data_IF_821989076685
#
_entry.id   IF_821989076685
#
_cell.length_a   1.000
_cell.length_b   1.000
_cell.length_c   1.000
_cell.angle_alpha   90.00
_cell.angle_beta   90.00
_cell.angle_gamma   90.00
#
_symmetry.space_group_name_H-M   'P 1'
#
loop_
_entity.id
_entity.type
_entity.pdbx_description
1 polymer ?
#
# COMPACT_ATOMS: atom_id res chain seq x y z
N UNK A 1 -12.78 -10.21 -18.31
CA UNK A 1 -11.46 -11.35 -19.10
C UNK A 1 -11.09 -11.00 -20.26
N UNK A 2 -11.51 -10.25 -21.47
CA UNK A 2 -10.64 -9.66 -22.50
C UNK A 2 -9.53 -9.62 -21.93
N UNK A 3 -9.08 -8.95 -21.34
CA UNK A 3 -7.42 -8.92 -21.01
C UNK A 3 -6.81 -10.19 -20.88
N UNK A 4 -7.05 -11.20 -20.11
CA UNK A 4 -6.60 -12.03 -20.12
C UNK A 4 -6.54 -13.41 -21.13
N UNK A 5 -7.03 -13.02 -22.09
CA UNK A 5 -7.65 -13.73 -23.41
C UNK A 5 -6.35 -13.16 -24.26
N UNK A 6 -6.07 -11.92 -24.16
CA UNK A 6 -5.49 -10.82 -25.12
C UNK A 6 -4.05 -11.15 -24.83
N UNK A 7 -3.88 -11.08 -23.83
CA UNK A 7 -2.27 -11.59 -23.03
C UNK A 7 -1.97 -13.19 -23.50
N UNK A 8 -2.62 -13.90 -23.23
CA UNK A 8 -2.41 -15.38 -23.75
C UNK A 8 -2.20 -15.65 -25.04
N UNK A 9 -2.90 -14.95 -26.01
CA UNK A 9 -3.50 -14.82 -27.55
C UNK A 9 -1.56 -14.21 -28.25
N UNK A 10 -1.45 -12.88 -27.43
CA UNK A 10 -0.02 -12.71 -27.69
C UNK A 10 1.20 -13.38 -27.51
N UNK A 11 1.16 -14.13 -26.11
CA UNK A 11 2.34 -14.99 -25.91
C UNK A 11 2.31 -16.09 -26.88
N UNK A 12 0.93 -16.87 -27.08
CA UNK A 12 1.01 -17.69 -27.41
C UNK A 12 1.69 -17.42 -29.31
N UNK A 13 1.33 -16.52 -29.92
CA UNK A 13 1.65 -16.06 -31.24
C UNK A 13 3.60 -15.86 -31.11
N UNK A 14 3.99 -15.37 -30.30
CA UNK A 14 5.46 -15.03 -29.37
C UNK A 14 5.59 -16.67 -29.71
N UNK A 15 5.33 -17.17 -28.65
CA UNK A 15 5.78 -19.02 -29.18
C UNK A 15 5.38 -19.68 -30.33
N UNK A 16 4.82 -19.41 -31.14
CA UNK A 16 4.73 -20.26 -31.83
C UNK A 16 5.60 -19.37 -33.23
N UNK A 17 6.04 -18.35 -32.93
CA UNK A 17 6.87 -17.58 -34.23
C UNK A 17 8.66 -18.16 -33.46
N UNK A 18 8.91 -18.03 -32.25
CA UNK A 18 9.75 -17.90 -32.01
C UNK A 18 10.47 -19.45 -30.95
N UNK A 19 9.06 -20.26 -30.70
CA UNK A 19 9.55 -21.07 -29.54
C UNK A 19 9.65 -20.37 -27.89
N UNK A 20 9.69 -21.79 -27.11
CA UNK A 20 9.96 -21.05 -25.50
C UNK A 20 11.30 -20.68 -25.48
N UNK A 21 11.28 -19.20 -25.48
CA UNK A 21 12.38 -18.65 -25.80
C UNK A 21 12.62 -17.73 -24.63
N UNK A 22 13.79 -17.26 -23.53
CA UNK A 22 13.78 -16.83 -22.82
C UNK A 22 14.40 -15.70 -22.97
N UNK A 23 15.31 -15.80 -24.24
CA UNK A 23 16.04 -14.91 -24.33
C UNK A 23 15.20 -14.55 -25.94
N UNK A 24 15.36 -13.08 -26.40
CA UNK A 24 15.38 -12.77 -28.44
C UNK A 24 16.15 -11.48 -28.09
N UNK A 25 16.69 -11.68 -29.39
CA UNK A 25 17.96 -10.86 -29.81
C UNK A 25 19.13 -10.90 -28.42
N UNK A 26 19.37 -11.89 -27.61
CA UNK A 26 20.22 -11.77 -26.92
C UNK A 26 20.11 -10.93 -25.27
N UNK A 27 18.62 -10.56 -25.28
CA UNK A 27 18.23 -9.79 -24.54
C UNK A 27 16.76 -10.72 -23.66
N UNK A 28 16.29 -10.06 -21.97
CA UNK A 28 15.53 -11.37 -21.72
C UNK A 28 14.45 -11.06 -22.38
N UNK A 29 13.45 -12.37 -22.54
CA UNK A 29 12.26 -11.60 -22.94
C UNK A 29 10.94 -11.29 -22.10
N UNK A 30 10.91 -10.06 -21.90
CA UNK A 30 9.98 -9.96 -20.85
C UNK A 30 9.06 -9.59 -20.58
N UNK A 31 8.39 -9.58 -22.31
CA UNK A 31 6.89 -9.57 -22.37
C UNK A 31 6.54 -11.48 -22.43
N UNK A 32 6.99 -12.55 -23.15
CA UNK A 32 6.66 -13.94 -22.02
C UNK A 32 6.93 -13.91 -21.19
N UNK A 33 8.31 -13.69 -20.52
CA UNK A 33 8.54 -14.12 -19.04
C UNK A 33 8.85 -12.71 -18.45
N UNK A 34 7.90 -12.32 -17.91
CA UNK A 34 8.11 -10.93 -16.94
C UNK A 34 9.10 -11.03 -15.52
N UNK A 35 9.63 -10.18 -15.56
CA UNK A 35 10.88 -10.22 -14.18
C UNK A 35 10.23 -10.88 -13.10
N UNK A 36 9.04 -10.11 -12.50
CA UNK A 36 8.47 -10.49 -11.05
C UNK A 36 8.03 -11.93 -10.96
N UNK A 37 7.59 -12.91 -12.48
CA UNK A 37 7.58 -14.19 -12.11
C UNK A 37 8.85 -15.02 -12.07
N UNK A 38 10.23 -14.64 -12.43
CA UNK A 38 11.39 -14.81 -11.99
C UNK A 38 12.07 -14.84 -10.29
N UNK A 39 11.15 -13.28 -10.20
CA UNK A 39 11.48 -12.93 -8.82
C UNK A 39 10.74 -14.21 -7.60
N UNK A 40 9.41 -13.91 -8.09
CA UNK A 40 8.44 -14.97 -6.97
C UNK A 40 9.02 -16.48 -7.17
N UNK A 41 9.65 -16.50 -8.18
CA UNK A 41 9.45 -18.46 -7.50
C UNK A 41 10.85 -18.85 -7.54
N UNK A 42 12.22 -17.94 -7.84
CA UNK A 42 13.65 -18.12 -7.61
C UNK A 42 13.94 -17.21 -6.53
N UNK A 43 13.22 -15.83 -6.43
CA UNK A 43 14.23 -14.78 -5.47
C UNK A 43 13.34 -14.31 -4.37
N UNK A 44 12.65 -14.91 -3.95
CA UNK A 44 11.08 -14.62 -3.02
C UNK A 44 12.07 -14.28 -1.85
N UNK A 45 12.51 -14.70 -1.08
CA UNK A 45 13.68 -14.60 0.01
C UNK A 45 14.61 -13.42 -0.04
N UNK A 46 14.81 -12.90 -0.67
CA UNK A 46 15.58 -12.20 -1.47
C UNK A 46 14.90 -10.34 -1.75
N UNK A 47 13.48 -10.93 -2.48
CA UNK A 47 12.60 -9.86 -2.35
C UNK A 47 11.85 -9.61 -1.11
N UNK A 48 11.62 -10.51 -0.28
CA UNK A 48 11.29 -10.48 1.02
C UNK A 48 12.27 -9.50 1.95
N UNK A 49 13.46 -9.80 1.73
CA UNK A 49 14.51 -9.14 2.45
C UNK A 49 14.59 -7.79 2.05
N UNK A 50 14.00 -7.41 0.64
CA UNK A 50 14.19 -5.94 0.28
C UNK A 50 12.93 -5.11 1.13
N UNK A 51 11.77 -5.88 1.04
CA UNK A 51 10.44 -5.45 1.69
C UNK A 51 10.97 -4.95 3.09
N UNK A 52 11.52 -5.64 3.38
CA UNK A 52 12.09 -5.57 5.01
C UNK A 52 12.95 -4.34 4.98
N UNK A 53 13.74 -4.16 4.68
CA UNK A 53 14.71 -3.20 4.67
C UNK A 53 14.02 -1.72 4.21
N UNK A 54 12.75 -1.78 3.54
CA UNK A 54 12.04 -0.88 2.37
C UNK A 54 11.64 -0.16 3.77
N UNK A 55 10.49 -1.35 5.03
CA UNK A 55 9.81 -1.30 6.07
C UNK A 55 10.61 -0.46 7.00
N UNK A 56 12.06 -0.45 7.05
CA UNK A 56 13.07 -0.65 8.05
C UNK A 56 13.03 0.93 7.69
N UNK A 57 13.31 1.36 6.43
CA UNK A 57 13.49 2.95 6.21
C UNK A 57 12.39 3.95 6.29
N UNK A 58 11.18 3.26 6.01
CA UNK A 58 9.94 3.97 6.30
C UNK A 58 9.65 4.25 7.26
N UNK A 59 10.12 3.27 8.61
CA UNK A 59 9.94 3.32 9.82
C UNK A 59 11.15 4.55 10.07
N UNK A 60 11.96 4.78 9.77
CA UNK A 60 13.15 5.92 9.91
C UNK A 60 12.35 6.98 9.29
N UNK A 61 11.51 7.25 8.05
CA UNK A 61 11.14 8.26 8.01
C UNK A 61 9.85 8.62 8.82
N UNK A 62 9.07 7.81 9.29
CA UNK A 62 7.77 8.34 10.35
C UNK A 62 8.52 8.90 11.59
N UNK A 63 9.80 8.33 12.40
CA UNK A 63 10.34 8.94 12.98
C UNK A 63 10.73 10.48 12.78
N UNK A 64 10.99 10.37 11.65
CA UNK A 64 11.14 11.81 11.50
C UNK A 64 10.70 12.80 11.13
N UNK A 65 9.19 12.48 10.98
CA UNK A 65 8.20 13.74 10.62
C UNK A 65 7.51 13.37 12.03
N UNK A 66 7.17 12.71 12.89
CA UNK A 66 6.88 12.48 14.02
C UNK A 66 7.90 13.40 14.86
N UNK A 67 9.04 13.83 15.04
CA UNK A 67 9.80 14.76 15.39
C UNK A 67 9.68 15.75 14.79
N UNK A 68 9.61 16.03 13.53
CA UNK A 68 9.18 17.56 12.76
C UNK A 68 7.50 18.00 13.41
N UNK A 69 6.88 16.88 13.41
CA UNK A 69 5.29 17.61 14.18
C UNK A 69 5.56 17.89 15.99
N UNK A 70 6.16 17.43 16.37
CA UNK A 70 5.85 17.62 17.71
C UNK A 70 7.35 18.66 18.03
N UNK A 71 7.80 18.95 17.34
CA UNK A 71 9.08 19.98 17.96
C UNK A 71 9.60 21.02 16.41
N UNK A 72 9.01 20.85 15.90
CA UNK A 72 8.92 22.15 14.34
C UNK A 72 8.58 23.01 14.30
N UNK A 73 6.77 23.07 15.19
CA UNK A 73 6.27 24.07 15.34
C UNK A 73 6.89 25.84 15.54
N UNK A 74 6.48 26.61 15.52
CA UNK A 74 6.98 27.93 15.51
C UNK A 74 7.99 28.13 17.07
N UNK A 75 6.97 27.14 17.79
CA UNK A 75 7.99 27.56 19.13
C UNK A 75 8.71 26.29 19.33
N UNK A 76 8.71 25.48 18.41
CA UNK A 76 9.39 24.52 18.54
C UNK A 76 10.98 24.20 18.81
N UNK A 77 11.40 23.62 19.44
CA UNK A 77 13.05 23.66 19.25
C UNK A 77 14.16 22.71 18.12
N UNK A 78 13.37 22.33 17.20
CA UNK A 78 13.56 22.25 15.45
C UNK A 78 13.22 23.49 14.37
N UNK A 79 12.27 24.44 14.96
CA UNK A 79 12.17 25.60 14.19
C UNK A 79 12.71 26.89 13.64
N UNK A 80 14.66 26.96 14.15
CA UNK A 80 15.55 27.58 13.79
C UNK A 80 16.25 26.71 13.03
N UNK A 81 15.79 25.51 13.31
CA UNK A 81 17.01 24.60 12.32
C UNK A 81 16.19 23.93 10.73
N UNK A 82 14.88 25.19 10.71
CA UNK A 82 14.22 24.90 9.28
C UNK A 82 14.93 25.45 8.47
N UNK A 83 15.02 25.12 7.21
CA UNK A 83 15.86 26.10 5.78
C UNK A 83 14.35 27.18 5.14
N UNK A 84 14.55 27.93 4.87
CA UNK A 84 13.66 28.59 3.97
C UNK A 84 12.14 28.21 3.59
N UNK A 85 12.34 27.21 3.18
CA UNK A 85 10.94 26.08 2.36
C UNK A 85 10.65 25.73 3.79
N UNK A 86 10.86 25.60 4.85
CA UNK A 86 10.31 25.23 6.32
C UNK A 86 10.76 23.56 6.49
N UNK A 87 11.40 22.90 5.80
CA UNK A 87 12.08 21.18 5.86
C UNK A 87 13.30 21.43 6.63
N UNK A 88 13.37 20.50 7.44
CA UNK A 88 14.65 20.29 7.95
C UNK A 88 15.17 19.21 6.90
N UNK A 89 16.82 19.76 6.77
CA UNK A 89 17.88 18.90 6.04
C UNK A 89 18.80 18.26 6.47
N UNK A 90 19.83 17.84 5.78
CA UNK A 90 20.98 17.66 6.65
C UNK A 90 21.96 19.04 7.00
N UNK A 91 21.67 19.86 5.93
CA UNK A 91 22.46 20.94 5.82
C UNK A 91 21.95 22.14 6.87
N UNK A 92 21.05 22.26 6.95
CA UNK A 92 20.08 22.91 7.90
C UNK A 92 20.45 22.85 9.23
N UNK A 93 20.48 21.68 9.57
CA UNK A 93 20.45 20.53 10.80
C UNK A 93 21.65 20.97 11.59
N UNK A 94 22.82 21.13 10.37
CA UNK A 94 24.14 21.07 10.94
C UNK A 94 24.73 21.94 10.86
N UNK A 95 24.08 23.05 10.50
CA UNK A 95 24.31 24.84 10.39
C UNK A 95 23.67 25.38 11.88
N UNK A 96 22.63 24.58 12.10
CA UNK A 96 22.26 25.05 13.29
C UNK A 96 22.92 24.67 14.60
N UNK A 97 23.33 23.34 14.32
CA UNK A 97 24.22 22.66 15.38
C UNK A 97 25.51 23.04 15.55
N UNK A 98 25.97 23.88 14.17
CA UNK A 98 27.22 24.55 14.76
C UNK A 98 27.22 26.00 14.99
N UNK A 99 25.80 26.65 14.85
CA UNK A 99 25.60 28.19 15.49
C UNK A 99 25.72 27.80 17.59
N UNK A 100 24.77 26.85 17.72
CA UNK A 100 24.37 26.69 19.30
C UNK A 100 25.42 25.81 20.10
N UNK A 101 26.52 25.37 19.02
CA UNK A 101 27.65 24.56 19.67
C UNK A 101 28.20 25.11 21.16
N UNK A 102 28.11 26.51 21.22
CA UNK A 102 29.10 27.20 22.62
C UNK A 102 27.67 27.58 23.11
N UNK A 103 26.56 27.82 23.23
CA UNK A 103 25.68 27.97 23.99
C UNK A 103 24.93 26.37 24.84
N UNK A 104 25.31 26.95 26.18
CA UNK A 104 24.87 26.30 27.22
C UNK A 104 23.37 26.12 27.45
N UNK A 105 22.94 26.98 27.51
CA UNK A 105 21.26 27.22 27.70
C UNK A 105 20.31 26.32 26.68
N UNK A 106 20.72 25.86 25.63
CA UNK A 106 19.89 25.00 24.86
C UNK A 106 20.42 24.11 24.47
N UNK A 107 20.43 22.93 25.59
CA UNK A 107 21.11 21.62 25.66
C UNK A 107 20.18 20.40 25.40
N UNK A 108 19.04 21.36 25.68
CA UNK A 108 18.01 19.86 25.03
C UNK A 108 17.23 19.69 23.29
N UNK A 109 17.44 21.19 22.74
CA UNK A 109 17.58 21.66 21.39
C UNK A 109 19.04 20.50 20.66
N UNK A 110 20.11 20.95 21.66
CA UNK A 110 20.95 19.85 20.64
C UNK A 110 20.48 18.31 21.06
N UNK A 111 20.63 18.19 22.10
CA UNK A 111 20.18 17.05 21.39
C UNK A 111 19.30 16.19 21.04
N UNK A 112 17.83 17.35 20.95
CA UNK A 112 16.90 16.40 19.36
C UNK A 112 17.74 17.18 18.40
N UNK A 113 18.44 17.44 17.87
CA UNK A 113 19.34 18.22 16.53
C UNK A 113 20.45 16.60 16.50
N UNK A 114 20.69 16.17 17.47
CA UNK A 114 21.95 15.03 17.32
C UNK A 114 21.21 14.07 16.82
N UNK A 115 20.02 13.53 17.58
CA UNK A 115 18.95 12.86 17.34
C UNK A 115 17.89 12.50 16.02
N UNK A 116 18.06 13.75 15.05
CA UNK A 116 17.27 14.53 14.33
C UNK A 116 18.55 13.69 13.07
N UNK A 117 19.96 14.45 13.52
CA UNK A 117 20.95 14.31 12.28
C UNK A 117 21.36 12.53 12.08
N UNK A 118 20.97 12.02 13.44
CA UNK A 118 21.20 10.13 13.38
C UNK A 118 20.23 9.83 12.38
N UNK A 119 19.13 10.20 12.54
CA UNK A 119 17.94 9.55 11.30
C UNK A 119 17.87 9.87 10.22
N UNK A 120 18.26 11.38 10.10
CA UNK A 120 18.67 11.57 8.61
C UNK A 120 19.65 10.38 8.31
N UNK A 121 21.10 10.22 8.71
CA UNK A 121 22.37 9.18 7.89
C UNK A 121 21.80 8.11 8.22
N UNK A 122 20.91 7.62 9.55
CA UNK A 122 20.28 6.56 9.33
C UNK A 122 19.25 6.39 8.07
N UNK A 123 18.42 6.69 7.98
CA UNK A 123 17.69 6.73 6.87
C UNK A 123 18.26 6.85 5.05
N UNK A 124 19.59 7.92 4.97
CA UNK A 124 20.33 7.76 3.64
C UNK A 124 20.79 6.73 3.80
N UNK A 125 21.46 5.65 4.98
CA UNK A 125 22.08 4.57 4.92
C UNK A 125 21.49 3.48 4.22
N UNK A 126 20.13 3.69 4.84
CA UNK A 126 18.79 2.82 4.37
C UNK A 126 18.28 2.46 2.99
N UNK A 127 18.09 3.88 2.47
CA UNK A 127 17.83 4.06 1.40
C UNK A 127 19.02 3.41 -0.01
N UNK A 128 20.17 3.39 1.01
CA UNK A 128 21.12 3.08 -0.19
C UNK A 128 21.10 2.07 0.11
N UNK A 129 20.58 0.68 1.68
CA UNK A 129 21.04 -0.48 1.45
C UNK A 129 20.01 -0.91 0.41
N UNK A 130 19.06 -0.27 0.38
CA UNK A 130 17.37 -0.68 -0.53
C UNK A 130 17.66 -0.53 -1.89
N UNK A 131 18.82 0.08 -1.88
CA UNK A 131 18.83 0.61 -3.69
C UNK A 131 20.16 -0.76 -3.89
N UNK A 132 20.72 -0.60 -3.53
CA UNK A 132 22.18 -1.92 -3.70
C UNK A 132 21.46 -2.94 -3.48
N UNK A 133 20.50 -3.70 -2.50
CA UNK A 133 19.93 -4.99 -3.10
C UNK A 133 19.12 -4.88 -4.38
N UNK A 134 18.27 -3.83 -4.25
CA UNK A 134 17.69 -4.07 -5.87
C UNK A 134 18.53 -4.28 -6.52
N UNK A 135 19.55 -3.81 -7.08
CA UNK A 135 20.65 -3.68 -8.27
C UNK A 135 21.14 -5.27 -7.86
N UNK A 136 21.21 -5.60 -7.00
CA UNK A 136 21.50 -6.93 -7.00
C UNK A 136 20.74 -8.30 -6.90
N UNK A 137 19.73 -8.02 -6.80
CA UNK A 137 18.68 -8.77 -7.14
C UNK A 137 18.60 -8.65 -9.28
N UNK A 138 18.25 -7.13 -9.10
CA UNK A 138 18.16 -7.01 -10.51
C UNK A 138 19.12 -8.32 -11.33
N UNK A 139 20.57 -8.15 -11.04
CA UNK A 139 21.88 -8.41 -11.83
C UNK A 139 21.46 -10.20 -12.07
N UNK A 140 20.87 -10.70 -10.56
CA UNK A 140 20.59 -12.25 -10.62
C UNK A 140 19.43 -12.92 -11.65
N UNK A 141 18.32 -11.99 -11.56
CA UNK A 141 17.15 -11.89 -12.44
C UNK A 141 17.63 -12.10 -14.00
N UNK A 142 18.71 -11.40 -14.28
CA UNK A 142 19.01 -11.00 -15.38
C UNK A 142 19.89 -12.46 -15.90
N UNK A 143 20.67 -12.70 -14.85
CA UNK A 143 21.31 -14.03 -15.18
C UNK A 143 20.92 -15.05 -15.10
N UNK A 144 19.49 -15.38 -14.32
CA UNK A 144 18.58 -16.38 -14.44
C UNK A 144 17.87 -16.37 -15.98
N UNK A 145 17.38 -15.15 -16.56
CA UNK A 145 17.14 -15.44 -17.85
C UNK A 145 17.73 -16.51 -18.61
N UNK A 146 19.37 -16.56 -18.86
CA UNK A 146 20.30 -16.75 -19.71
C UNK A 146 20.55 -18.64 -19.41
N UNK A 147 19.98 -18.68 -18.03
CA UNK A 147 19.96 -20.67 -17.68
C UNK A 147 18.58 -21.44 -17.06
N UNK A 148 17.54 -20.68 -18.18
CA UNK A 148 16.07 -21.19 -17.87
C UNK A 148 16.15 -22.27 -19.17
N UNK A 149 15.62 -23.12 -18.26
CA UNK A 149 15.53 -24.30 -19.61
C UNK A 149 13.80 -24.37 -20.22
N UNK A 150 13.49 -25.22 -21.14
CA UNK A 150 11.85 -24.78 -22.02
C UNK A 150 11.11 -25.62 -20.71
N UNK A 151 11.77 -26.54 -20.07
CA UNK A 151 10.58 -26.86 -19.11
C UNK A 151 10.21 -25.85 -17.66
N UNK A 152 11.15 -25.15 -17.44
CA UNK A 152 10.84 -23.65 -16.73
C UNK A 152 10.24 -22.60 -17.08
N UNK A 153 10.61 -22.52 -18.72
CA UNK A 153 9.63 -21.46 -19.38
C UNK A 153 8.48 -21.98 -19.17
N UNK A 154 8.37 -22.99 -19.65
CA UNK A 154 7.03 -23.40 -19.66
C UNK A 154 6.35 -23.58 -18.34
N UNK A 155 6.69 -23.63 -17.36
CA UNK A 155 5.98 -23.59 -15.87
C UNK A 155 6.13 -21.93 -15.56
N UNK A 156 6.76 -21.48 -15.63
CA UNK A 156 6.38 -19.89 -15.45
C UNK A 156 5.38 -19.08 -16.12
N UNK A 157 5.50 -19.89 -17.62
CA UNK A 157 4.30 -18.89 -18.34
C UNK A 157 2.83 -19.50 -18.28
N UNK A 158 3.10 -21.24 -18.43
CA UNK A 158 1.71 -21.89 -18.18
C UNK A 158 0.83 -21.66 -16.91
N UNK A 159 1.75 -22.10 -15.78
CA UNK A 159 1.59 -22.28 -14.47
C UNK A 159 1.02 -20.72 -13.65
N UNK A 160 2.67 -20.24 -13.88
CA UNK A 160 2.88 -19.17 -13.14
C UNK A 160 2.08 -17.45 -13.56
N UNK A 161 2.19 -17.20 -15.32
CA UNK A 161 1.34 -16.30 -15.59
C UNK A 161 -0.14 -16.71 -16.05
N UNK A 162 -0.57 -17.17 -16.83
CA UNK A 162 -1.46 -17.83 -17.25
C UNK A 162 -2.48 -18.82 -16.32
N UNK A 163 -2.44 -19.08 -15.95
CA UNK A 163 -3.01 -20.27 -14.54
C UNK A 163 -3.64 -19.65 -13.81
N UNK A 164 -2.47 -18.83 -13.01
CA UNK A 164 -2.18 -18.01 -11.71
C UNK A 164 -3.50 -17.16 -12.61
N UNK A 165 -2.83 -15.78 -13.40
CA UNK A 165 -4.01 -14.63 -13.91
C UNK A 165 -6.02 -15.05 -14.06
N UNK A 166 -6.06 -16.49 -14.71
CA UNK A 166 -6.75 -17.00 -14.55
C UNK A 166 -7.81 -17.33 -13.04
N UNK A 167 -6.97 -17.74 -12.29
CA UNK A 167 -7.42 -17.90 -10.88
C UNK A 167 -7.61 -17.03 -10.16
N UNK A 168 -6.66 -15.76 -10.30
CA UNK A 168 -6.94 -14.95 -9.29
C UNK A 168 -7.82 -13.83 -10.03
N UNK A 169 -8.71 -13.65 -11.80
CA UNK A 169 -9.62 -13.33 -11.92
C UNK A 169 -10.93 -14.30 -11.38
N UNK A 170 -10.88 -15.34 -11.85
CA UNK A 170 -11.90 -16.63 -10.81
C UNK A 170 -12.18 -15.92 -9.70
N UNK A 171 -11.23 -16.15 -8.55
CA UNK A 171 -11.75 -15.58 -7.05
C UNK A 171 -12.08 -14.23 -7.16
N UNK A 172 -11.31 -12.98 -7.83
CA UNK A 172 -11.81 -11.89 -7.26
C UNK A 172 -13.20 -11.57 -8.29
N UNK A 173 -13.94 -12.56 -8.90
CA UNK A 173 -15.29 -12.47 -9.07
C UNK A 173 -16.04 -12.95 -8.37
N UNK A 174 -15.60 -14.13 -7.28
CA UNK A 174 -16.39 -15.01 -6.37
C UNK A 174 -16.43 -14.20 -5.36
N UNK A 175 -15.07 -12.95 -4.65
CA UNK A 175 -15.47 -12.04 -3.77
C UNK A 175 -16.34 -10.89 -4.23
N UNK A 176 -16.14 -10.66 -5.58
CA UNK A 176 -17.34 -9.68 -6.06
C UNK A 176 -18.68 -9.82 -5.59
N UNK A 177 -18.94 -10.97 -6.12
CA UNK A 177 -20.37 -11.61 -6.08
C UNK A 177 -20.72 -11.78 -4.06
N UNK A 178 -19.77 -12.07 -3.71
CA UNK A 178 -19.95 -12.63 -2.44
C UNK A 178 -20.08 -11.39 -1.12
N UNK A 179 -19.19 -10.41 -1.88
CA UNK A 179 -19.19 -8.88 -0.94
C UNK A 179 -20.72 -8.43 -1.32
N UNK A 180 -20.94 -8.66 -2.96
CA UNK A 180 -22.54 -7.77 -2.85
C UNK A 180 -23.80 -8.21 -2.57
N UNK A 181 -23.59 -9.87 -2.14
CA UNK A 181 -24.76 -10.85 -1.71
C UNK A 181 -24.52 -10.40 0.10
N UNK A 182 -23.24 -10.30 0.74
CA UNK A 182 -23.48 -10.04 1.53
C UNK A 182 -24.07 -8.26 2.39
N UNK A 183 -23.38 -7.54 1.36
CA UNK A 183 -24.11 -6.19 1.62
C UNK A 183 -25.74 -6.24 1.19
N UNK A 184 -26.36 -7.20 0.41
CA UNK A 184 -27.62 -7.55 0.35
C UNK A 184 -28.18 -7.90 1.51
N UNK A 185 -27.74 -8.89 2.13
CA UNK A 185 -28.24 -9.18 3.12
C UNK A 185 -28.39 -8.61 4.57
N UNK A 186 -27.08 -7.68 4.72
CA UNK A 186 -26.99 -6.55 5.85
C UNK A 186 -28.22 -5.58 5.14
N UNK A 187 -28.61 -4.93 4.34
CA UNK A 187 -29.12 -3.73 3.75
C UNK A 187 -30.62 -4.60 4.14
N UNK A 188 -31.59 -6.06 3.85
CA UNK A 188 -32.68 -6.83 4.03
C UNK A 188 -32.54 -6.87 6.07
N UNK A 189 -31.45 -6.96 6.64
CA UNK A 189 -31.84 -7.24 8.14
C UNK A 189 -31.81 -6.22 8.49
N UNK A 190 -31.12 -5.14 8.22
CA UNK A 190 -31.67 -3.79 8.47
C UNK A 190 -32.95 -3.08 8.37
N UNK A 191 -33.52 -3.25 7.13
CA UNK A 191 -34.85 -2.89 7.07
C UNK A 191 -35.79 -4.14 7.67
N UNK A 192 -35.62 -5.51 7.92
CA UNK A 192 -36.76 -5.76 8.47
C UNK A 192 -36.47 -6.00 9.60
N UNK A 193 -35.30 -5.21 10.31
CA UNK A 193 -35.16 -5.22 11.94
C UNK A 193 -36.52 -5.04 12.82
N UNK A 194 -36.99 -4.56 12.43
CA UNK A 194 -38.48 -4.18 13.25
C UNK A 194 -39.56 -4.87 12.30
N UNK A 195 -40.05 -6.16 12.75
CA UNK A 195 -40.97 -6.77 12.50
C UNK A 195 -42.13 -5.92 11.92
N UNK A 196 -43.57 -5.58 10.90
CA UNK A 196 -44.22 -5.21 10.58
C UNK A 196 -45.53 -4.77 11.51
N UNK A 197 -45.35 -6.21 12.48
CA UNK A 197 -46.64 -5.93 13.55
C UNK A 197 -46.10 -4.44 15.04
N UNK A 198 -44.74 -4.61 15.02
CA UNK A 198 -44.28 -3.96 15.83
C UNK A 198 -44.59 -1.97 15.07
N UNK A 199 -44.73 -2.47 14.14
CA UNK A 199 -44.21 -0.97 13.32
C UNK A 199 -45.98 -0.58 13.21
N UNK A 200 -46.47 -1.05 12.80
CA UNK A 200 -48.22 -0.87 12.95
C UNK A 200 -48.60 -0.51 14.54
N UNK A 201 -48.08 -1.27 15.08
CA UNK A 201 -48.22 -0.88 17.22
C UNK A 201 -48.18 0.29 17.56
N UNK A 202 -46.67 0.97 16.80
CA UNK A 202 -46.01 1.96 16.71
C UNK A 202 -46.81 3.32 16.16
N UNK A 203 -47.38 2.99 15.05
CA UNK A 203 -48.39 4.03 14.27
C UNK A 203 -49.69 4.20 15.13
N UNK A 204 -49.85 3.13 15.85
CA UNK A 204 -51.42 2.80 16.72
C UNK A 204 -50.72 4.11 17.82
N UNK A 205 -49.89 3.62 18.09
CA UNK A 205 -49.57 4.46 19.82
C UNK A 205 -49.03 5.94 19.67
N UNK A 206 -48.52 6.17 18.67
CA UNK A 206 -48.45 7.50 17.78
C UNK A 206 -49.70 8.61 17.58
N UNK A 207 -50.92 7.66 16.80
CA UNK A 207 -51.75 8.08 16.45
C UNK A 207 -52.84 8.28 17.95
N UNK A 208 -52.49 7.77 18.60
CA UNK A 208 -53.59 8.05 19.82
C UNK A 208 -52.81 9.48 20.49
N UNK A 209 -51.34 9.39 20.57
CA UNK A 209 -50.55 10.46 21.06
C UNK A 209 -51.08 11.75 20.41
N UNK A 210 -51.46 11.33 19.29
CA UNK A 210 -51.55 13.05 18.15
C UNK A 210 -53.23 12.90 19.00
N UNK A 211 -54.26 12.22 18.77
CA UNK A 211 -55.47 12.35 19.20
C UNK A 211 -55.46 12.86 20.51
N UNK A 212 -54.81 12.73 21.53
CA UNK A 212 -54.63 13.08 22.90
C UNK A 212 -54.30 14.62 22.55
N UNK A 213 -53.03 14.83 22.17
CA UNK A 213 -52.57 16.62 21.81
C UNK A 213 -53.73 17.03 21.47
N UNK A 214 -54.50 16.68 20.46
CA UNK A 214 -55.56 17.69 19.48
C UNK A 214 -56.57 18.14 20.35
N UNK A 215 -56.89 16.83 20.75
CA UNK A 215 -58.10 17.14 22.19
C UNK A 215 -57.80 18.16 23.21
N UNK A 216 -56.57 18.34 23.66
CA UNK A 216 -56.25 18.98 24.69
C UNK A 216 -56.03 20.45 23.86
N UNK A 217 -55.64 20.89 22.73
CA UNK A 217 -55.70 21.72 21.82
C UNK A 217 -57.28 22.26 21.19
N UNK A 218 -58.16 21.63 21.93
CA UNK A 218 -59.79 21.53 21.64
C UNK A 218 -60.03 21.36 20.02
N UNK A 219 -59.35 20.75 19.90
CA UNK A 219 -59.76 20.03 18.42
C UNK A 219 -60.69 18.45 19.00
N UNK A 220 -61.53 18.58 18.35
CA UNK A 220 -62.49 17.09 18.21
C UNK A 220 -62.68 17.12 16.58
N UNK A 221 -62.58 15.71 16.42
CA UNK A 221 -62.54 15.40 14.83
C UNK A 221 -64.04 14.57 14.93
N UNK A 222 -64.81 15.33 14.02
CA UNK A 222 -66.24 14.94 13.56
C UNK A 222 -66.13 13.92 12.57
#
# INVERSE_FOLDING_TARGET
MDYWAETMQDDAWMIASDGWKALQEGKPNTDLIPPALIVARYFAAEQAAIEQREAERDAISRQMEEMDEEHGGEDGLLAEAKNDKGKLTKASVKARQTEIKRDKDVADERKLLDAYADLIDREVAAGKAVKDAQKALDTKVAARYARLTEAEIKTLVVEDKWLAALAASVQGELDRVSQALTGRIRQLAERYATPLPRLAEGVEALAARVDEHLKKMGFVWQ
#
